data_IF_971500153396
#
_entry.id   IF_971500153396
#
_cell.length_a   1.000
_cell.length_b   1.000
_cell.length_c   1.000
_cell.angle_alpha   90.00
_cell.angle_beta   90.00
_cell.angle_gamma   90.00
#
_symmetry.space_group_name_H-M   'P 1'
#
loop_
_entity.id
_entity.type
_entity.pdbx_description
1 polymer ?
#
# COMPACT_ATOMS: atom_id res chain seq x y z
N UNK A 1 -17.86 50.77 37.15
CA UNK A 1 -16.89 50.12 36.71
C UNK A 1 -15.23 50.72 36.46
N UNK A 2 -14.35 50.48 37.29
CA UNK A 2 -13.26 51.49 37.28
C UNK A 2 -12.25 50.85 36.15
N UNK A 3 -11.02 51.78 35.28
CA UNK A 3 -10.55 51.30 34.57
C UNK A 3 -9.41 50.24 34.54
N UNK A 4 -9.12 50.30 36.25
CA UNK A 4 -8.44 48.87 36.57
C UNK A 4 -9.31 47.83 36.58
N UNK A 5 -10.33 47.45 36.61
CA UNK A 5 -11.26 46.78 36.22
C UNK A 5 -11.74 46.20 34.96
N UNK A 6 -11.85 46.90 34.19
CA UNK A 6 -12.01 46.91 32.68
C UNK A 6 -10.33 46.88 31.96
N UNK A 7 -9.10 46.88 32.73
CA UNK A 7 -8.03 45.93 31.87
C UNK A 7 -8.09 44.93 32.50
N UNK A 8 -8.33 44.35 33.86
CA UNK A 8 -8.13 43.23 33.82
C UNK A 8 -8.70 42.26 33.31
N UNK A 9 -9.82 42.63 32.93
CA UNK A 9 -11.08 41.68 32.38
C UNK A 9 -10.49 41.48 30.91
N UNK A 10 -10.21 42.59 30.24
CA UNK A 10 -9.43 42.62 29.29
C UNK A 10 -8.25 41.79 28.90
N UNK A 11 -7.34 41.63 29.97
CA UNK A 11 -6.30 40.52 30.24
C UNK A 11 -6.24 39.31 30.05
N UNK A 12 -7.74 39.08 31.46
CA UNK A 12 -8.06 37.61 31.13
C UNK A 12 -9.38 37.15 30.18
N UNK A 13 -9.95 38.49 29.51
CA UNK A 13 -10.64 37.47 28.01
C UNK A 13 -8.89 37.59 27.23
N UNK A 14 -7.80 37.91 27.23
CA UNK A 14 -6.88 37.87 26.34
C UNK A 14 -6.02 36.42 26.66
N UNK A 15 -6.05 36.11 27.41
CA UNK A 15 -5.51 34.62 27.98
C UNK A 15 -6.68 33.58 27.36
N UNK A 16 -6.53 33.67 26.04
CA UNK A 16 -7.17 32.52 25.40
C UNK A 16 -6.29 31.26 25.77
N UNK A 17 -6.88 30.52 26.47
CA UNK A 17 -6.62 29.47 26.96
C UNK A 17 -6.64 28.05 25.62
N UNK A 18 -5.27 27.94 25.21
CA UNK A 18 -4.93 27.14 24.25
C UNK A 18 -5.99 25.39 24.38
N UNK A 19 -7.02 25.16 23.53
CA UNK A 19 -7.40 24.06 24.00
C UNK A 19 -6.67 22.79 23.03
N UNK A 20 -6.08 21.89 24.17
CA UNK A 20 -5.07 21.18 22.98
C UNK A 20 -6.08 20.16 22.34
N UNK A 21 -7.27 19.56 22.43
CA UNK A 21 -7.59 19.01 21.85
C UNK A 21 -8.00 19.37 19.97
N UNK A 22 -8.21 20.72 20.01
CA UNK A 22 -8.78 21.38 18.87
C UNK A 22 -7.36 21.32 17.92
N UNK A 23 -6.01 21.47 18.36
CA UNK A 23 -5.07 21.57 17.70
C UNK A 23 -4.59 20.06 17.34
N UNK A 24 -5.05 19.32 18.14
CA UNK A 24 -4.96 17.78 18.43
C UNK A 24 -5.74 17.28 16.92
N UNK A 25 -7.12 17.64 17.38
CA UNK A 25 -8.03 17.34 16.11
C UNK A 25 -7.19 18.07 14.89
N UNK A 26 -7.00 19.30 14.71
CA UNK A 26 -6.79 20.12 13.09
C UNK A 26 -5.51 19.43 12.98
N UNK A 27 -4.81 18.98 13.24
CA UNK A 27 -3.40 18.11 13.12
C UNK A 27 -3.81 16.59 12.14
N UNK A 28 -4.85 16.22 13.35
CA UNK A 28 -5.64 15.06 12.15
C UNK A 28 -5.79 14.56 11.28
N UNK A 29 -6.54 15.72 10.86
CA UNK A 29 -7.62 16.11 9.57
C UNK A 29 -6.36 16.67 9.14
N UNK A 30 -5.82 17.69 9.08
CA UNK A 30 -4.51 17.87 7.88
C UNK A 30 -3.71 16.60 7.71
N UNK A 31 -3.05 15.60 8.08
CA UNK A 31 -2.46 14.52 8.08
C UNK A 31 -3.08 13.88 6.75
N UNK A 32 -4.74 13.57 7.49
CA UNK A 32 -5.69 13.16 6.71
C UNK A 32 -6.01 13.59 5.62
N UNK A 33 -6.40 14.31 5.15
CA UNK A 33 -6.53 14.68 3.91
C UNK A 33 -5.37 14.97 2.98
N UNK A 34 -4.04 15.36 3.76
CA UNK A 34 -3.15 15.32 2.71
C UNK A 34 -2.60 13.69 2.54
N UNK A 35 -2.52 12.76 2.83
CA UNK A 35 -2.65 11.22 2.79
C UNK A 35 -3.26 10.55 2.52
N UNK A 36 -4.82 10.80 2.65
CA UNK A 36 -5.66 10.48 1.48
C UNK A 36 -5.82 9.88 0.50
N UNK A 37 -5.28 10.66 -0.37
CA UNK A 37 -5.30 10.39 -2.25
C UNK A 37 -4.41 9.12 -2.21
N UNK A 38 -2.98 9.71 -1.56
CA UNK A 38 -2.38 8.61 -1.54
C UNK A 38 -2.63 7.51 -1.61
N UNK A 39 -2.55 7.10 -0.21
CA UNK A 39 -3.38 5.79 0.09
C UNK A 39 -4.41 5.42 -0.69
N UNK A 40 -5.49 5.90 -0.96
CA UNK A 40 -6.60 5.63 -1.91
C UNK A 40 -5.91 5.11 -3.15
N UNK A 41 -4.72 5.85 -3.83
CA UNK A 41 -4.53 5.30 -5.65
C UNK A 41 -3.27 3.89 -5.10
N UNK A 42 -2.59 4.20 -3.83
CA UNK A 42 -1.41 2.80 -3.95
C UNK A 42 -2.36 1.71 -3.82
N UNK A 43 -4.08 1.36 -2.92
CA UNK A 43 -4.79 0.38 -2.52
C UNK A 43 -5.38 0.05 -4.08
N UNK A 44 -6.20 1.48 -4.85
CA UNK A 44 -6.78 1.26 -6.15
C UNK A 44 -6.04 0.55 -7.07
N UNK A 45 -4.40 1.71 -7.15
CA UNK A 45 -3.22 0.70 -7.75
C UNK A 45 -3.06 -0.79 -8.18
N UNK A 46 -2.71 -1.30 -6.45
CA UNK A 46 -2.36 -2.27 -5.89
C UNK A 46 -3.72 -3.60 -6.60
N UNK A 47 -5.27 -3.48 -6.42
CA UNK A 47 -6.27 -4.15 -6.78
C UNK A 47 -6.26 -4.07 -8.83
N UNK A 48 -6.38 -2.80 -8.93
CA UNK A 48 -6.24 -2.75 -10.74
C UNK A 48 -5.11 -4.09 -11.04
N UNK A 49 -4.03 -3.53 -10.69
CA UNK A 49 -2.66 -5.14 -10.87
C UNK A 49 -3.16 -6.46 -10.94
N UNK A 50 -3.24 -6.93 -9.28
CA UNK A 50 -3.86 -8.02 -9.20
C UNK A 50 -4.99 -8.55 -10.36
N UNK A 51 -5.62 -7.70 -10.63
CA UNK A 51 -7.12 -8.25 -11.61
C UNK A 51 -5.84 -8.38 -12.91
N UNK A 52 -5.26 -7.87 -13.11
CA UNK A 52 -4.23 -7.22 -14.74
C UNK A 52 -4.08 -9.00 -14.95
N UNK A 53 -3.02 -9.14 -13.75
CA UNK A 53 -1.88 -10.12 -13.69
C UNK A 53 -3.04 -11.46 -13.70
N UNK A 54 -3.77 -11.43 -13.02
CA UNK A 54 -4.76 -12.37 -12.91
C UNK A 54 -5.62 -13.47 -13.98
N UNK A 55 -5.70 -12.06 -14.82
CA UNK A 55 -6.16 -12.26 -16.38
C UNK A 55 -4.96 -12.74 -17.23
N UNK A 56 -3.76 -11.97 -16.99
CA UNK A 56 -2.40 -12.46 -17.70
C UNK A 56 -2.56 -13.97 -17.91
N UNK A 57 -2.54 -14.42 -16.49
CA UNK A 57 -1.89 -15.94 -15.88
C UNK A 57 -3.33 -16.64 -16.43
N UNK A 58 -3.96 -16.59 -17.01
CA UNK A 58 -4.95 -17.08 -17.56
C UNK A 58 -4.61 -17.31 -18.72
N UNK A 59 -4.40 -16.21 -19.28
CA UNK A 59 -3.94 -16.33 -21.28
C UNK A 59 -2.95 -17.22 -21.31
N UNK A 60 -2.00 -17.12 -20.56
CA UNK A 60 -0.83 -17.99 -20.02
C UNK A 60 -1.06 -19.49 -20.10
N UNK A 61 -2.14 -19.89 -18.75
CA UNK A 61 -2.17 -20.90 -18.83
C UNK A 61 -3.29 -21.70 -20.15
N UNK A 62 -4.05 -20.80 -20.84
CA UNK A 62 -5.05 -21.40 -21.50
C UNK A 62 -4.14 -21.10 -23.72
N UNK A 63 -2.69 -20.71 -23.24
CA UNK A 63 -1.75 -20.97 -24.19
C UNK A 63 -0.93 -21.87 -24.51
N UNK A 64 -0.73 -21.99 -23.03
CA UNK A 64 0.16 -23.52 -23.16
C UNK A 64 -0.84 -24.66 -22.78
N UNK A 65 -2.20 -24.46 -22.50
CA UNK A 65 -2.89 -25.97 -22.81
C UNK A 65 -3.03 -26.27 -23.96
N UNK A 66 -3.44 -25.28 -25.03
CA UNK A 66 -3.29 -25.44 -26.36
C UNK A 66 -1.84 -25.93 -27.07
N UNK A 67 -0.77 -25.61 -26.28
CA UNK A 67 0.49 -26.22 -26.79
C UNK A 67 0.87 -27.68 -26.16
N UNK A 68 -0.02 -28.09 -25.26
CA UNK A 68 -0.48 -29.81 -24.42
C UNK A 68 0.46 -29.29 -23.50
N UNK A 69 0.66 -28.50 -22.49
CA UNK A 69 1.21 -28.21 -21.63
C UNK A 69 -0.34 -27.51 -20.29
N UNK A 70 -0.51 -28.34 -19.39
CA UNK A 70 -1.61 -27.72 -18.15
C UNK A 70 -0.73 -27.27 -17.28
N UNK A 71 -1.01 -25.95 -16.50
CA UNK A 71 -0.54 -25.22 -15.68
C UNK A 71 -1.52 -25.38 -15.08
N UNK A 72 -1.70 -25.03 -13.11
CA UNK A 72 -2.33 -24.70 -12.44
C UNK A 72 -2.12 -23.30 -12.23
N UNK A 73 -3.05 -22.76 -12.82
CA UNK A 73 -3.72 -21.49 -12.01
C UNK A 73 -3.79 -21.35 -10.47
N UNK A 74 -3.31 -20.22 -10.17
CA UNK A 74 -3.52 -20.35 -8.40
C UNK A 74 -4.69 -20.11 -8.52
N UNK A 75 -5.42 -20.81 -7.44
CA UNK A 75 -7.06 -20.69 -7.28
C UNK A 75 -7.26 -19.68 -6.79
N UNK A 76 -6.54 -19.35 -5.72
CA UNK A 76 -6.83 -18.26 -4.26
C UNK A 76 -6.95 -17.05 -5.00
N UNK A 77 -8.60 -16.59 -4.59
CA UNK A 77 -9.15 -15.46 -5.33
C UNK A 77 -8.50 -14.14 -4.61
N UNK A 78 -8.51 -12.94 -5.75
CA UNK A 78 -8.14 -11.74 -5.09
C UNK A 78 -8.78 -10.85 -4.04
N UNK A 79 -8.25 -11.07 -2.98
CA UNK A 79 -8.63 -10.26 -1.85
C UNK A 79 -8.97 -9.12 -2.19
N UNK A 80 -9.64 -8.12 -2.78
CA UNK A 80 -9.95 -6.44 -3.07
C UNK A 80 -9.83 -6.22 -1.50
N UNK A 81 -9.30 -4.84 -1.66
CA UNK A 81 -9.17 -4.22 -0.25
C UNK A 81 -10.68 -2.50 -0.92
N UNK A 82 -11.31 -2.72 -0.43
CA UNK A 82 -12.31 -1.12 -0.34
C UNK A 82 -11.43 -0.28 -0.29
N UNK A 83 -10.98 0.76 -1.55
CA UNK A 83 -9.85 1.54 -1.72
C UNK A 83 -10.27 3.31 -0.63
N UNK A 84 -11.31 3.57 -0.97
CA UNK A 84 -12.24 4.42 -0.32
C UNK A 84 -12.28 4.29 0.79
N UNK A 85 -12.99 2.91 1.79
CA UNK A 85 -12.89 2.51 2.87
C UNK A 85 -11.77 2.53 3.93
N UNK A 86 -10.92 2.43 3.01
CA UNK A 86 -9.27 1.40 3.85
C UNK A 86 -8.41 3.19 4.01
N UNK A 87 -8.45 4.13 2.54
CA UNK A 87 -8.47 5.73 2.48
C UNK A 87 -8.83 6.06 3.76
N UNK A 88 -9.56 6.02 4.01
CA UNK A 88 -10.51 7.23 4.70
C UNK A 88 -10.06 6.74 6.46
N UNK A 89 -9.67 5.17 6.30
CA UNK A 89 -9.39 4.52 8.14
C UNK A 89 -8.18 5.25 8.72
N UNK A 90 -7.53 5.95 8.09
CA UNK A 90 -5.71 6.47 7.88
C UNK A 90 -6.13 7.29 8.96
N UNK A 91 -6.67 7.94 9.26
CA UNK A 91 -7.35 9.50 10.28
C UNK A 91 -7.16 8.11 11.19
N UNK A 92 -7.46 7.25 11.83
CA UNK A 92 -7.21 6.40 13.09
C UNK A 92 -5.52 6.09 12.55
N UNK A 93 -4.38 6.62 13.99
CA UNK A 93 -3.21 5.71 13.72
C UNK A 93 -3.23 4.34 13.59
N UNK A 94 -3.75 3.09 14.09
CA UNK A 94 -4.13 2.22 14.18
C UNK A 94 -4.36 1.69 13.32
N UNK A 95 -4.82 1.78 12.11
CA UNK A 95 -4.87 1.36 10.65
C UNK A 95 -4.01 1.80 9.58
N UNK A 96 -3.60 2.61 9.90
CA UNK A 96 -2.55 3.38 9.00
C UNK A 96 -1.57 2.16 9.09
N UNK A 97 -0.73 1.94 10.52
CA UNK A 97 -0.44 0.23 10.33
C UNK A 97 -0.76 -0.82 10.11
N UNK A 98 -1.49 -1.22 10.20
CA UNK A 98 -2.59 -2.14 9.45
C UNK A 98 -2.47 -2.70 8.41
N UNK A 99 -2.67 -1.36 7.37
CA UNK A 99 -2.20 -1.11 6.39
C UNK A 99 -1.48 -1.16 5.40
N UNK A 100 -0.35 -0.50 6.16
CA UNK A 100 1.10 -0.42 5.81
C UNK A 100 1.39 -2.19 5.39
N UNK A 101 1.42 -2.41 6.97
CA UNK A 101 1.11 -4.18 7.19
C UNK A 101 0.87 -5.20 6.73
N UNK A 102 -0.28 -5.15 5.90
CA UNK A 102 -1.17 -5.56 5.12
C UNK A 102 -0.62 -5.63 3.46
N UNK A 103 -0.79 -4.07 2.63
CA UNK A 103 0.09 -3.68 2.09
C UNK A 103 1.79 -4.48 1.59
N UNK A 104 2.59 -4.41 2.69
CA UNK A 104 4.11 -4.97 2.47
C UNK A 104 3.58 -6.75 2.45
N UNK A 105 2.57 -7.73 3.22
CA UNK A 105 2.57 -8.61 3.25
C UNK A 105 2.03 -8.86 1.40
N UNK A 106 0.81 -8.36 0.85
CA UNK A 106 0.59 -8.48 0.16
C UNK A 106 1.56 -8.97 -1.07
N UNK A 107 2.13 -7.47 -0.98
CA UNK A 107 3.18 -7.21 -1.99
C UNK A 107 4.25 -8.91 -2.29
N UNK A 108 4.52 -8.99 -1.03
CA UNK A 108 5.64 -10.18 -0.58
C UNK A 108 4.64 -11.45 -1.35
N UNK A 109 3.56 -11.79 -1.00
CA UNK A 109 2.74 -13.04 -1.17
C UNK A 109 2.26 -12.85 -2.58
N UNK A 110 2.72 -11.81 -3.33
CA UNK A 110 2.15 -11.88 -4.95
C UNK A 110 3.17 -12.45 -5.23
N UNK A 111 4.30 -11.08 -5.23
CA UNK A 111 5.75 -11.50 -6.48
C UNK A 111 6.30 -13.38 -5.64
N UNK A 112 6.16 -13.66 -4.54
CA UNK A 112 6.28 -15.08 -4.34
C UNK A 112 5.30 -15.96 -5.35
N UNK A 113 4.20 -15.61 -5.45
CA UNK A 113 2.97 -16.61 -6.42
C UNK A 113 3.84 -16.30 -8.07
N UNK A 114 4.05 -15.01 -8.60
CA UNK A 114 4.23 -14.70 -9.58
C UNK A 114 5.39 -15.63 -10.46
N UNK A 115 6.50 -15.52 -9.84
CA UNK A 115 7.75 -16.14 -9.57
C UNK A 115 7.30 -17.74 -9.69
N UNK A 116 6.77 -18.30 -8.96
CA UNK A 116 6.41 -19.65 -8.73
C UNK A 116 5.24 -20.10 -10.42
N UNK A 117 4.12 -18.90 -10.58
CA UNK A 117 3.71 -19.66 -11.60
C UNK A 117 4.33 -19.82 -13.07
N UNK A 118 5.45 -18.21 -13.22
CA UNK A 118 6.19 -18.37 -14.40
C UNK A 118 7.23 -19.44 -14.64
N UNK A 119 7.87 -19.57 -12.97
CA UNK A 119 8.76 -21.05 -13.46
C UNK A 119 8.13 -21.87 -13.55
N UNK A 120 7.04 -22.54 -13.44
CA UNK A 120 6.21 -23.39 -13.89
C UNK A 120 5.86 -23.47 -15.33
N UNK A 121 5.44 -22.00 -15.74
CA UNK A 121 5.08 -21.66 -17.46
C UNK A 121 6.21 -22.08 -18.22
N UNK A 122 7.40 -21.08 -17.97
CA UNK A 122 8.64 -21.11 -18.81
C UNK A 122 9.47 -21.78 -18.24
N UNK A 123 10.81 -22.25 -18.87
CA UNK A 123 12.11 -22.69 -18.70
C UNK A 123 12.98 -21.58 -18.12
N UNK A 124 13.12 -20.35 -18.60
CA UNK A 124 14.27 -19.34 -17.96
C UNK A 124 13.53 -18.64 -16.53
N UNK A 125 13.61 -18.17 -15.51
CA UNK A 125 13.50 -17.59 -14.68
C UNK A 125 13.15 -16.02 -15.45
N UNK A 126 12.07 -15.70 -15.81
CA UNK A 126 11.49 -14.41 -15.86
C UNK A 126 11.30 -13.01 -15.13
N UNK A 127 11.13 -13.55 -13.43
CA UNK A 127 10.87 -12.88 -12.43
C UNK A 127 11.52 -12.94 -11.41
N UNK A 128 11.97 -12.14 -10.31
CA UNK A 128 12.57 -12.16 -9.12
C UNK A 128 12.18 -11.16 -8.22
N UNK A 129 11.28 -12.19 -7.40
CA UNK A 129 10.86 -11.51 -5.77
C UNK A 129 12.12 -10.74 -5.22
N UNK A 130 10.70 -9.50 -5.31
CA UNK A 130 12.04 -8.21 -4.10
C UNK A 130 11.83 -9.19 -2.80
N UNK A 131 12.68 -8.64 -1.72
CA UNK A 131 12.55 -8.82 -0.14
C UNK A 131 12.76 -7.76 0.61
N UNK A 132 11.03 -7.83 1.39
CA UNK A 132 10.81 -6.93 2.75
C UNK A 132 11.00 -7.64 3.91
N UNK A 133 11.80 -6.97 4.38
CA UNK A 133 12.13 -7.48 5.98
C UNK A 133 11.28 -6.59 6.98
N UNK A 134 9.63 -6.91 6.85
CA UNK A 134 8.58 -6.54 7.73
C UNK A 134 8.43 -6.63 8.56
N UNK A 135 9.35 -7.76 9.27
CA UNK A 135 9.28 -7.74 10.91
C UNK A 135 10.53 -6.98 11.46
N UNK A 136 11.52 -6.28 10.81
CA UNK A 136 12.27 -5.30 10.86
C UNK A 136 11.58 -3.88 11.21
N UNK A 137 11.26 -3.77 10.03
CA UNK A 137 10.30 -2.24 9.82
C UNK A 137 8.74 -2.33 11.30
N UNK A 138 7.95 -3.45 11.12
CA UNK A 138 7.58 -3.21 12.21
C UNK A 138 8.10 -3.54 13.45
N UNK A 139 9.19 -3.65 13.93
CA UNK A 139 9.88 -3.66 15.16
C UNK A 139 10.13 -2.59 15.47
N UNK A 140 10.98 -1.87 14.47
CA UNK A 140 11.10 -0.19 14.28
C UNK A 140 10.37 0.68 14.57
N UNK A 141 9.38 0.52 13.97
CA UNK A 141 7.88 1.08 14.25
C UNK A 141 7.28 1.09 15.45
N UNK A 142 7.17 -0.37 15.79
CA UNK A 142 6.91 -0.25 17.77
C UNK A 142 8.15 0.76 18.38
N UNK A 143 8.87 0.36 18.21
CA UNK A 143 9.94 1.08 19.35
C UNK A 143 10.40 2.73 19.08
N UNK A 144 10.35 3.22 18.05
CA UNK A 144 9.90 4.33 17.54
C UNK A 144 8.40 5.37 18.06
N UNK A 145 7.76 4.25 18.82
CA UNK A 145 6.38 4.73 19.03
C UNK A 145 5.89 5.44 17.86
N UNK A 146 5.68 4.71 16.93
CA UNK A 146 4.95 4.61 15.57
C UNK A 146 6.00 5.92 14.72
N UNK A 147 6.82 6.16 14.49
CA UNK A 147 7.72 7.24 13.68
C UNK A 147 8.27 6.55 12.69
N UNK A 148 9.05 5.09 12.97
CA UNK A 148 9.36 4.25 11.76
C UNK A 148 7.90 3.97 10.58
N UNK A 149 6.97 4.01 10.61
CA UNK A 149 5.88 4.01 10.04
C UNK A 149 6.23 4.82 8.68
N UNK A 150 6.58 5.92 8.96
CA UNK A 150 7.03 7.19 7.90
C UNK A 150 8.17 6.69 6.44
N UNK A 151 9.20 5.76 7.48
CA UNK A 151 10.56 5.08 6.55
C UNK A 151 9.58 3.65 5.99
N UNK A 152 8.85 3.17 6.36
CA UNK A 152 8.22 1.82 6.44
C UNK A 152 6.95 2.32 4.66
N UNK A 153 6.52 3.22 4.91
CA UNK A 153 5.61 3.46 3.73
C UNK A 153 6.31 3.92 2.88
N UNK A 154 7.45 4.81 2.61
CA UNK A 154 8.23 5.54 1.29
C UNK A 154 8.84 3.75 0.86
N UNK A 155 9.46 3.07 1.94
CA UNK A 155 9.83 1.81 1.20
C UNK A 155 8.71 1.38 0.49
N UNK A 156 7.70 0.97 1.50
CA UNK A 156 6.71 -0.27 0.59
C UNK A 156 5.90 0.27 -0.88
N UNK A 157 5.78 1.79 -0.87
CA UNK A 157 5.57 2.88 -1.82
C UNK A 157 6.36 2.42 -3.66
N UNK A 158 7.47 2.55 -3.03
CA UNK A 158 8.98 2.87 -3.86
C UNK A 158 8.82 1.30 -4.26
N UNK A 159 8.83 0.11 -3.09
CA UNK A 159 8.64 -1.63 -3.74
C UNK A 159 7.54 -1.71 -4.85
N UNK A 160 5.98 -1.23 -4.27
CA UNK A 160 5.17 -1.65 -6.01
C UNK A 160 5.69 -0.83 -6.82
N UNK A 161 6.19 0.65 -6.86
CA UNK A 161 6.41 1.17 -7.95
C UNK A 161 7.89 0.49 -9.14
N UNK A 162 8.84 -0.17 -8.34
CA UNK A 162 9.43 -0.95 -8.89
C UNK A 162 8.78 -2.43 -9.37
N UNK A 163 7.64 -3.06 -8.60
CA UNK A 163 7.16 -3.90 -9.05
C UNK A 163 6.77 -3.49 -10.05
N UNK A 164 5.45 -2.55 -10.51
CA UNK A 164 4.65 -2.34 -11.84
C UNK A 164 6.14 -2.02 -12.58
N UNK A 165 6.63 -1.32 -12.75
CA UNK A 165 7.84 -1.21 -13.68
C UNK A 165 8.19 -2.74 -14.26
N UNK A 166 8.86 -3.40 -13.12
CA UNK A 166 9.44 -4.76 -13.54
C UNK A 166 8.17 -5.79 -14.15
N UNK A 167 7.06 -5.62 -13.98
CA UNK A 167 6.21 -6.21 -14.63
C UNK A 167 5.26 -5.90 -15.91
N UNK A 168 5.91 -4.39 -16.23
CA UNK A 168 5.37 -3.94 -17.59
C UNK A 168 6.51 -4.79 -18.48
N UNK A 169 7.56 -4.75 -17.87
CA UNK A 169 8.89 -5.41 -19.22
C UNK A 169 8.49 -6.81 -19.27
N UNK A 170 8.04 -7.49 -17.99
CA UNK A 170 7.99 -8.55 -18.04
C UNK A 170 6.48 -9.01 -18.92
N UNK A 171 5.64 -8.55 -18.87
CA UNK A 171 4.24 -8.80 -19.90
C UNK A 171 4.93 -8.63 -21.33
N UNK A 172 5.27 -7.43 -21.34
CA UNK A 172 5.95 -7.36 -23.20
C UNK A 172 7.02 -8.69 -23.52
N UNK A 173 7.75 -8.94 -22.77
CA UNK A 173 8.37 -10.29 -22.92
C UNK A 173 7.49 -11.71 -22.95
N UNK A 174 6.64 -12.00 -22.16
CA UNK A 174 5.58 -12.91 -22.46
C UNK A 174 4.54 -13.12 -23.60
N UNK A 175 4.13 -11.83 -23.50
CA UNK A 175 3.15 -11.38 -25.05
C UNK A 175 4.06 -12.07 -26.31
N UNK A 176 5.59 -11.13 -26.66
CA UNK A 176 6.01 -11.16 -27.89
C UNK A 176 6.61 -13.08 -27.59
N UNK A 177 7.01 -13.72 -26.67
CA UNK A 177 6.72 -15.48 -26.84
C UNK A 177 5.64 -16.17 -27.36
N UNK A 178 4.38 -15.63 -27.04
CA UNK A 178 3.48 -16.27 -27.20
C UNK A 178 3.12 -16.19 -28.29
N UNK A 179 3.44 -14.78 -29.24
CA UNK A 179 3.02 -15.00 -30.47
C UNK A 179 4.30 -15.29 -31.21
N UNK A 180 5.45 -15.92 -31.02
CA UNK A 180 6.18 -16.93 -32.12
C UNK A 180 5.70 -18.23 -31.70
#
# INVERSE_FOLDING_TARGET
MCRMERAMQAILEKDRRIWFSMWFLASVASFGLAFFPMFHRIIESRNKHFRREHELEKQIAEFLRKKGKEIQTPIEGIREMNAKTWAASIVLVIPVFVLVYLLSKDLVKHEMRQDAFLASAFPERMFMPQSVPIKKYALITIITLGFGIVYWLYKIVNMYNAHFKAHRELEKEIIRRMEE
#
